data_IF_450247896439
#
_entry.id   IF_450247896439
#
_cell.length_a   1.000
_cell.length_b   1.000
_cell.length_c   1.000
_cell.angle_alpha   90.00
_cell.angle_beta   90.00
_cell.angle_gamma   90.00
#
_symmetry.space_group_name_H-M   'P 1'
#
loop_
_entity.id
_entity.type
_entity.pdbx_description
1 polymer ?
#
# COMPACT_ATOMS: atom_id res chain seq x y z
N UNK A 1 -22.56 5.55 -16.68
CA UNK A 1 -21.91 6.04 -15.23
C UNK A 1 -21.16 5.01 -14.50
N UNK A 2 -20.56 4.37 -14.96
CA UNK A 2 -19.72 2.79 -15.18
C UNK A 2 -18.55 2.81 -14.22
N UNK A 3 -17.63 3.80 -15.78
CA UNK A 3 -16.27 3.74 -15.88
C UNK A 3 -15.50 3.75 -14.49
N UNK A 4 -16.05 5.20 -13.78
CA UNK A 4 -15.57 5.84 -12.76
C UNK A 4 -16.07 5.40 -11.27
N UNK A 5 -16.78 4.71 -11.55
CA UNK A 5 -17.29 3.78 -10.10
C UNK A 5 -16.35 2.71 -9.94
N UNK A 6 -16.21 2.11 -11.09
CA UNK A 6 -15.24 0.88 -11.23
C UNK A 6 -13.58 1.68 -10.89
N UNK A 7 -13.27 2.46 -11.61
CA UNK A 7 -11.89 3.34 -11.16
C UNK A 7 -11.35 3.79 -9.87
N UNK A 8 -12.78 4.03 -9.19
CA UNK A 8 -12.70 4.56 -8.01
C UNK A 8 -13.47 3.26 -7.13
N UNK A 9 -13.43 2.27 -7.29
CA UNK A 9 -13.48 0.83 -6.42
C UNK A 9 -12.08 0.42 -6.49
N UNK A 10 -11.52 0.43 -7.43
CA UNK A 10 -10.16 -0.26 -8.04
C UNK A 10 -9.21 0.58 -6.86
N UNK A 11 -9.60 1.69 -7.16
CA UNK A 11 -8.54 2.52 -6.24
C UNK A 11 -8.32 2.21 -4.67
N UNK A 12 -9.88 2.20 -4.13
CA UNK A 12 -10.52 2.03 -2.93
C UNK A 12 -10.06 0.74 -2.11
N UNK A 13 -9.69 -0.54 -3.40
CA UNK A 13 -9.37 -1.84 -2.92
C UNK A 13 -7.72 -1.95 -3.30
N UNK A 14 -7.08 -1.00 -3.69
CA UNK A 14 -6.06 -0.42 -3.68
C UNK A 14 -5.55 0.46 -2.32
N UNK A 15 -5.99 1.46 -1.52
CA UNK A 15 -5.61 2.03 -0.61
C UNK A 15 -6.06 0.67 0.21
N UNK A 16 -7.17 -0.12 0.42
CA UNK A 16 -7.67 -1.22 1.67
C UNK A 16 -6.16 -1.92 1.33
N UNK A 17 -5.97 -2.68 0.12
CA UNK A 17 -4.01 -3.75 -0.02
C UNK A 17 -3.27 -2.52 1.39
N UNK A 18 -3.04 -1.41 0.56
CA UNK A 18 -1.65 -1.01 1.32
C UNK A 18 -2.16 -0.56 2.83
N UNK A 19 -2.73 0.14 3.40
CA UNK A 19 -3.38 0.18 4.75
C UNK A 19 -3.52 -0.99 5.42
N UNK A 20 -3.61 -1.88 5.26
CA UNK A 20 -3.74 -3.29 5.92
C UNK A 20 -2.16 -3.72 6.55
N UNK A 21 -0.88 -2.92 5.94
CA UNK A 21 0.22 -3.68 6.04
C UNK A 21 0.57 -2.69 6.95
N UNK A 22 0.31 -1.31 6.77
CA UNK A 22 0.25 -0.13 7.38
C UNK A 22 0.35 0.09 8.72
N UNK A 23 -1.20 -0.70 8.91
CA UNK A 23 -1.68 -0.96 10.62
C UNK A 23 -0.83 -2.21 11.20
N UNK A 24 -0.57 -3.28 10.62
CA UNK A 24 0.42 -3.99 10.79
C UNK A 24 1.88 -3.75 11.63
N UNK A 25 2.54 -2.79 10.61
CA UNK A 25 3.62 -2.10 10.63
C UNK A 25 3.41 -1.37 12.36
N UNK A 26 2.62 -0.55 12.26
CA UNK A 26 2.26 0.30 14.23
C UNK A 26 1.88 -1.02 15.49
N UNK A 27 1.64 -2.44 14.93
CA UNK A 27 1.11 -3.34 15.81
C UNK A 27 2.84 -3.78 16.39
N UNK A 28 3.78 -3.83 15.51
CA UNK A 28 4.88 -4.60 15.75
C UNK A 28 6.64 -4.08 16.34
N UNK A 29 5.84 -2.92 17.03
CA UNK A 29 7.00 -2.09 17.13
C UNK A 29 7.20 -2.27 18.69
N UNK A 30 8.36 -2.01 19.54
CA UNK A 30 9.44 -2.83 19.65
C UNK A 30 9.66 -4.24 20.59
N UNK A 31 9.67 -5.05 19.99
CA UNK A 31 9.79 -6.40 20.85
C UNK A 31 11.44 -6.31 20.31
N UNK A 32 12.38 -7.10 21.52
CA UNK A 32 13.77 -7.23 20.68
C UNK A 32 13.89 -8.54 20.41
N UNK A 33 13.11 -9.27 19.49
CA UNK A 33 12.63 -10.60 18.86
C UNK A 33 13.32 -9.80 17.80
N UNK A 34 14.47 -10.69 17.12
CA UNK A 34 15.19 -10.28 15.49
C UNK A 34 14.03 -10.96 14.94
N UNK A 35 13.39 -11.74 15.10
CA UNK A 35 11.99 -12.02 13.98
C UNK A 35 11.15 -11.03 13.97
N UNK A 36 10.23 -10.35 14.87
CA UNK A 36 9.31 -8.87 14.79
C UNK A 36 10.31 -7.96 13.73
N UNK A 37 11.54 -8.03 13.29
CA UNK A 37 12.02 -7.12 12.88
C UNK A 37 12.01 -7.75 11.38
N UNK A 38 12.07 -9.07 10.90
CA UNK A 38 12.55 -9.43 9.96
C UNK A 38 11.04 -9.49 9.19
N UNK A 39 10.00 -9.50 9.79
CA UNK A 39 8.42 -9.88 9.75
C UNK A 39 8.23 -8.48 9.21
N UNK A 40 8.53 -7.47 9.85
CA UNK A 40 8.62 -5.72 9.97
C UNK A 40 9.00 -5.44 8.80
N UNK A 41 10.50 -5.53 8.25
CA UNK A 41 10.85 -5.42 7.02
C UNK A 41 10.34 -6.27 5.82
N UNK A 42 9.59 -7.26 5.97
CA UNK A 42 9.07 -8.03 4.60
C UNK A 42 7.62 -7.27 4.41
N UNK A 43 6.96 -6.37 5.43
CA UNK A 43 5.96 -5.47 5.64
C UNK A 43 6.22 -4.25 4.64
N UNK A 44 7.14 -3.69 4.77
CA UNK A 44 7.55 -2.58 4.68
C UNK A 44 8.25 -2.43 3.10
N UNK A 45 8.71 -3.75 2.71
CA UNK A 45 9.03 -4.20 1.37
C UNK A 45 7.48 -4.29 0.45
N UNK A 46 6.49 -5.22 1.18
CA UNK A 46 5.46 -5.22 0.10
C UNK A 46 4.67 -4.18 0.28
N UNK A 47 4.35 -3.22 1.09
CA UNK A 47 4.27 -1.94 1.17
C UNK A 47 4.45 -0.78 0.39
N UNK A 48 5.72 -0.97 -0.39
CA UNK A 48 6.81 0.28 -0.73
C UNK A 48 6.37 -0.33 -2.20
N UNK A 49 6.61 -1.21 -2.74
CA UNK A 49 6.17 -1.62 -3.80
C UNK A 49 4.99 -1.18 -4.34
N UNK A 50 3.89 -1.71 -3.64
CA UNK A 50 2.32 -0.86 -3.43
C UNK A 50 2.37 0.67 -3.56
N UNK A 51 3.07 1.12 -3.24
CA UNK A 51 3.10 2.29 -2.96
C UNK A 51 3.64 2.96 -4.64
N UNK A 52 4.75 2.26 -4.89
CA UNK A 52 5.27 2.54 -6.22
C UNK A 52 3.90 2.36 -7.65
N UNK A 53 3.95 1.36 -7.06
CA UNK A 53 2.76 1.18 -8.53
C UNK A 53 1.31 1.84 -8.53
N UNK A 54 0.68 2.56 -6.73
CA UNK A 54 -0.44 3.24 -6.93
C UNK A 54 0.27 4.73 -7.18
N UNK A 55 1.61 5.43 -6.98
CA UNK A 55 2.02 6.53 -7.23
C UNK A 55 2.13 6.72 -8.89
N UNK A 56 2.92 5.55 -9.62
CA UNK A 56 2.79 5.38 -10.83
C UNK A 56 1.83 5.52 -11.60
N UNK A 57 0.07 4.55 -11.23
CA UNK A 57 -1.01 4.96 -11.94
C UNK A 57 -1.37 5.94 -11.55
N UNK A 58 -1.44 6.74 -10.61
CA UNK A 58 -1.75 8.27 -10.09
C UNK A 58 -0.80 9.42 -10.65
N UNK A 59 0.24 9.47 -11.33
CA UNK A 59 1.09 10.01 -12.08
C UNK A 59 0.88 9.84 -13.47
N UNK A 60 0.60 8.61 -13.91
CA UNK A 60 0.10 8.36 -15.52
C UNK A 60 -1.17 9.47 -15.62
N UNK A 61 -1.85 9.25 -14.89
CA UNK A 61 -3.54 9.62 -14.88
C UNK A 61 -3.45 11.38 -14.37
N UNK A 62 -2.34 11.48 -13.95
CA UNK A 62 -1.83 13.54 -13.89
C UNK A 62 -1.48 13.82 -14.83
N UNK A 63 -0.16 13.34 -15.40
CA UNK A 63 0.37 13.76 -16.49
C UNK A 63 -0.14 13.46 -17.89
N UNK A 64 -1.37 12.85 -18.09
CA UNK A 64 -1.78 12.91 -19.22
C UNK A 64 -3.39 14.11 -19.56
N UNK A 65 -3.03 15.28 -18.68
CA UNK A 65 -4.17 15.74 -18.64
C UNK A 65 -3.28 16.94 -18.96
#
# INVERSE_FOLDING_TARGET
MNTIDEVLKSLGWLDLIFTIPMFLLFSYLPGDHMFNILINFIIVIFFSIGLVLSSHWLACRFLKK
#
